data_IF_230632441511
#
_entry.id   IF_230632441511
#
_cell.length_a   1.000
_cell.length_b   1.000
_cell.length_c   1.000
_cell.angle_alpha   90.00
_cell.angle_beta   90.00
_cell.angle_gamma   90.00
#
_symmetry.space_group_name_H-M   'P 1'
#
loop_
_entity.id
_entity.type
_entity.pdbx_description
1 polymer ?
#
# COMPACT_ATOMS: atom_id res chain seq x y z
N UNK A 1 4.10 15.97 -23.33
CA UNK A 1 4.69 16.74 -21.84
C UNK A 1 3.80 16.29 -20.60
N UNK A 2 2.43 16.68 -20.85
CA UNK A 2 1.41 16.35 -19.88
C UNK A 2 1.05 14.61 -19.64
N UNK A 3 1.31 13.78 -20.21
CA UNK A 3 1.64 12.33 -19.68
C UNK A 3 3.11 12.59 -19.18
N UNK A 4 4.00 13.10 -18.94
CA UNK A 4 5.03 12.97 -18.61
C UNK A 4 5.22 13.18 -16.65
N UNK A 5 4.15 14.30 -16.86
CA UNK A 5 3.66 14.70 -15.52
C UNK A 5 2.59 14.22 -14.48
N UNK A 6 2.23 13.16 -15.34
CA UNK A 6 1.41 12.15 -14.63
C UNK A 6 1.90 11.41 -14.19
N UNK A 7 2.91 10.45 -15.03
CA UNK A 7 4.33 9.61 -14.67
C UNK A 7 4.91 10.56 -14.08
N UNK A 8 5.23 11.47 -13.57
CA UNK A 8 6.21 12.07 -12.29
C UNK A 8 5.60 12.46 -11.51
N UNK A 9 4.20 11.88 -10.98
CA UNK A 9 3.03 11.91 -10.36
C UNK A 9 2.81 13.74 -9.41
N UNK A 10 3.19 14.76 -10.66
CA UNK A 10 2.49 15.87 -9.82
C UNK A 10 1.35 16.36 -10.14
N UNK A 11 0.38 15.42 -10.62
CA UNK A 11 -0.90 15.81 -10.35
C UNK A 11 -1.31 13.71 -10.55
N UNK A 12 -2.65 13.50 -10.28
CA UNK A 12 -4.00 12.55 -10.41
C UNK A 12 -4.20 12.70 -11.60
N UNK A 13 -4.32 11.82 -12.52
CA UNK A 13 -5.23 11.86 -13.82
C UNK A 13 -4.60 11.07 -15.13
N UNK A 14 -5.74 11.44 -16.05
CA UNK A 14 -5.29 10.39 -17.14
C UNK A 14 -5.62 11.49 -18.24
N UNK A 15 -4.86 10.67 -19.82
CA UNK A 15 -5.38 11.28 -20.70
C UNK A 15 -6.20 10.36 -21.68
N UNK A 16 -7.56 10.89 -21.61
CA UNK A 16 -8.53 10.27 -22.83
C UNK A 16 -8.39 11.13 -24.11
N UNK A 17 -7.76 10.00 -24.38
CA UNK A 17 -7.46 10.13 -26.03
C UNK A 17 -8.66 10.05 -26.81
N UNK A 18 -9.61 8.94 -26.72
CA UNK A 18 -11.31 8.87 -27.17
C UNK A 18 -11.74 9.82 -27.00
N UNK A 19 -11.69 11.17 -25.49
CA UNK A 19 -12.90 12.23 -25.81
C UNK A 19 -11.70 13.19 -25.89
N UNK A 20 -10.35 13.54 -25.88
CA UNK A 20 -9.54 14.45 -26.25
C UNK A 20 -9.72 14.99 -25.22
N UNK A 21 -9.28 15.00 -23.69
CA UNK A 21 -9.34 15.54 -22.79
C UNK A 21 -8.59 15.15 -21.44
N UNK A 22 -8.17 16.08 -20.71
CA UNK A 22 -7.13 15.84 -19.21
C UNK A 22 -8.35 15.48 -18.53
N UNK A 23 -8.29 14.05 -17.56
CA UNK A 23 -9.24 14.06 -16.85
C UNK A 23 -8.06 14.49 -15.46
N UNK A 24 -8.26 15.23 -14.66
CA UNK A 24 -7.43 15.33 -13.34
C UNK A 24 -8.33 14.65 -11.81
N UNK A 25 -7.65 13.86 -11.26
CA UNK A 25 -8.46 13.27 -10.10
C UNK A 25 -8.09 13.95 -8.77
N UNK A 26 -9.22 14.18 -7.91
CA UNK A 26 -8.34 14.34 -6.25
C UNK A 26 -7.32 13.64 -5.89
N UNK A 27 -6.59 14.25 -5.12
CA UNK A 27 -5.49 13.05 -4.73
C UNK A 27 -5.94 12.36 -3.66
N UNK A 28 -5.91 10.71 -3.86
CA UNK A 28 -5.95 9.94 -3.16
C UNK A 28 -5.80 9.73 -1.91
N UNK A 29 -7.00 9.71 -0.69
CA UNK A 29 -7.08 9.65 0.41
C UNK A 29 -6.57 8.45 0.96
N UNK A 30 -5.07 8.72 1.40
CA UNK A 30 -4.20 7.64 1.79
C UNK A 30 -4.64 7.25 3.10
N UNK A 31 -5.66 6.10 3.27
CA UNK A 31 -6.01 5.92 4.21
C UNK A 31 -5.19 4.84 5.29
N UNK A 32 -5.06 5.23 6.46
CA UNK A 32 -3.58 4.69 7.19
C UNK A 32 -4.23 2.75 8.10
N UNK A 33 -5.55 2.60 7.52
CA UNK A 33 -5.91 1.68 7.85
C UNK A 33 -5.37 0.22 7.08
N UNK A 34 -5.06 0.54 6.05
CA UNK A 34 -4.18 -0.65 4.91
C UNK A 34 -2.80 -1.23 5.18
N UNK A 35 -2.06 0.27 5.96
CA UNK A 35 -0.83 0.20 6.24
C UNK A 35 -1.07 -0.75 7.86
N UNK A 36 -1.63 -0.21 8.38
CA UNK A 36 -2.11 -0.50 9.91
C UNK A 36 -2.62 -2.04 9.96
N UNK A 37 -3.38 -2.50 8.86
CA UNK A 37 -4.01 -4.03 8.98
C UNK A 37 -2.27 -4.96 8.44
N UNK A 38 -1.63 -4.23 7.88
CA UNK A 38 -0.68 -5.17 6.99
C UNK A 38 0.39 -5.06 8.14
N UNK A 39 0.53 -4.15 8.78
CA UNK A 39 1.83 -4.35 10.16
C UNK A 39 0.91 -4.96 11.35
N UNK A 40 -0.34 -4.99 11.22
CA UNK A 40 -0.38 -6.19 12.38
C UNK A 40 -0.77 -7.55 11.92
N UNK A 41 -0.72 -8.37 10.90
CA UNK A 41 -0.59 -9.29 10.14
C UNK A 41 1.08 -9.70 10.38
N UNK A 42 1.64 -9.00 10.17
CA UNK A 42 3.33 -8.88 10.08
C UNK A 42 3.37 -9.28 11.93
N UNK A 43 3.07 -8.68 12.40
CA UNK A 43 3.46 -8.78 14.21
C UNK A 43 2.44 -9.71 14.51
N UNK A 44 1.37 -10.07 14.44
CA UNK A 44 1.04 -11.83 14.52
C UNK A 44 1.78 -12.64 14.05
N UNK A 45 2.26 -12.57 12.90
CA UNK A 45 3.12 -13.91 12.38
C UNK A 45 4.78 -13.32 13.28
N UNK A 46 5.51 -12.67 13.54
CA UNK A 46 6.16 -12.51 14.41
C UNK A 46 6.08 -13.47 16.03
N UNK A 47 4.68 -12.96 16.69
CA UNK A 47 4.11 -13.76 18.02
C UNK A 47 4.14 -15.13 17.82
N UNK A 48 3.33 -15.43 16.69
CA UNK A 48 3.42 -16.98 16.45
C UNK A 48 5.06 -17.67 16.21
N UNK A 49 5.47 -17.05 15.71
CA UNK A 49 7.10 -17.57 15.14
C UNK A 49 7.92 -17.99 17.19
N UNK A 50 7.22 -16.20 17.57
CA UNK A 50 7.74 -16.27 19.10
C UNK A 50 7.64 -17.49 20.19
N UNK A 51 6.38 -17.78 19.80
CA UNK A 51 5.73 -18.49 20.51
C UNK A 51 5.82 -20.14 20.49
N UNK A 52 6.43 -20.25 19.11
CA UNK A 52 6.88 -21.90 18.49
C UNK A 52 7.87 -22.02 19.38
N UNK A 53 9.02 -21.14 18.96
CA UNK A 53 10.27 -21.01 19.61
C UNK A 53 10.13 -21.89 21.48
N UNK A 54 9.96 -20.93 21.90
CA UNK A 54 9.78 -20.79 23.48
C UNK A 54 8.77 -22.01 23.45
N UNK A 55 8.20 -22.69 23.01
CA UNK A 55 7.70 -23.97 23.22
C UNK A 55 8.29 -25.14 23.19
N UNK A 56 9.19 -24.50 21.82
CA UNK A 56 9.99 -25.74 21.22
C UNK A 56 11.25 -26.40 22.72
N UNK A 57 11.55 -24.65 23.38
CA UNK A 57 12.55 -25.13 24.19
C UNK A 57 12.04 -25.67 25.38
N UNK A 58 10.61 -25.75 25.75
CA UNK A 58 10.30 -26.40 26.96
C UNK A 58 9.99 -28.22 26.60
N UNK A 59 9.71 -27.98 25.75
CA UNK A 59 9.72 -29.62 25.01
C UNK A 59 11.28 -30.60 24.99
N UNK A 60 12.33 -29.70 25.06
CA UNK A 60 13.91 -30.43 25.15
C UNK A 60 13.51 -30.40 26.42
#
# INVERSE_FOLDING_TARGET
KLSQMILDKKFAGTLDQGAGCLIIFEDPKTEAIFPATLETISNVGKVVDSLYMRSAKIMA
#
